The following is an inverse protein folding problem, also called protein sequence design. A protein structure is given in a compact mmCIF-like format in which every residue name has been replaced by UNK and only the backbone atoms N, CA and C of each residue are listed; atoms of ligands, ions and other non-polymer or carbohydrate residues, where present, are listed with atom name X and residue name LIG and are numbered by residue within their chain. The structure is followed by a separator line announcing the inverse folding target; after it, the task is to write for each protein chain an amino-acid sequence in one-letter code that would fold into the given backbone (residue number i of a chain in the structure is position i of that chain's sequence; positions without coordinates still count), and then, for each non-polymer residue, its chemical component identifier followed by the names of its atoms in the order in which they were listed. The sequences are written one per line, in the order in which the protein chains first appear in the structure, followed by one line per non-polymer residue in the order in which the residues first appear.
data_IF_270491055346
#
_entry.id   IF_270491055346
#
_cell.length_a   1.000
_cell.length_b   1.000
_cell.length_c   1.000
_cell.angle_alpha   90.00
_cell.angle_beta   90.00
_cell.angle_gamma   90.00
#
_symmetry.space_group_name_H-M   'P 1'
#
loop_
_entity.id
_entity.type
_entity.pdbx_description
1 polymer ?
#
# COMPACT_ATOMS: atom_id res chain seq x y z
N UNK A 1 -45.69 11.52 -3.13
CA UNK A 1 -45.57 10.03 -2.86
C UNK A 1 -44.66 9.29 -4.10
N UNK A 2 -43.72 9.19 -4.37
CA UNK A 2 -42.28 8.42 -5.24
C UNK A 2 -40.86 8.17 -4.42
N UNK A 3 -40.83 6.93 -4.07
CA UNK A 3 -39.54 7.05 -3.40
C UNK A 3 -38.51 7.11 -4.71
N UNK A 4 -37.82 7.82 -4.73
CA UNK A 4 -36.15 7.71 -5.52
C UNK A 4 -34.98 6.60 -4.97
N UNK A 5 -35.63 5.35 -4.88
CA UNK A 5 -34.68 4.41 -4.47
C UNK A 5 -33.29 5.32 -4.79
N UNK A 6 -32.44 5.68 -3.70
CA UNK A 6 -31.08 6.29 -3.68
C UNK A 6 -30.35 4.58 -4.25
N UNK A 7 -29.72 4.40 -5.82
CA UNK A 7 -28.89 3.95 -5.46
C UNK A 7 -27.21 3.81 -4.54
N UNK A 8 -27.17 3.28 -3.87
CA UNK A 8 -25.95 3.22 -2.97
C UNK A 8 -24.70 2.49 -3.97
N UNK A 9 -24.05 3.71 -4.52
CA UNK A 9 -22.72 2.89 -4.91
C UNK A 9 -21.94 2.25 -4.03
N UNK A 10 -21.54 0.82 -4.29
CA UNK A 10 -20.93 -0.16 -3.55
C UNK A 10 -19.79 -0.21 -3.05
N UNK A 11 -18.94 -0.48 -1.71
CA UNK A 11 -17.68 -0.81 -1.11
C UNK A 11 -16.85 -0.62 -2.50
N UNK A 12 -16.61 0.80 -2.99
CA UNK A 12 -15.16 1.00 -3.55
C UNK A 12 -14.25 0.92 -2.91
N UNK A 13 -13.45 0.53 -2.23
CA UNK A 13 -12.42 1.04 -1.20
C UNK A 13 -11.51 2.30 -2.33
N UNK A 14 -11.82 3.06 -1.49
CA UNK A 14 -11.60 4.63 -1.88
C UNK A 14 -10.41 4.70 -1.56
N UNK A 15 -9.22 4.17 -1.98
CA UNK A 15 -7.80 4.26 -1.42
C UNK A 15 -7.51 6.05 -2.29
N UNK A 16 -7.05 6.73 -1.95
CA UNK A 16 -6.21 7.76 -2.31
C UNK A 16 -6.26 7.69 -4.07
N UNK A 17 -6.55 8.93 -5.17
CA UNK A 17 -6.84 8.79 -6.61
C UNK A 17 -5.00 8.98 -6.73
N UNK A 18 -4.36 7.77 -6.41
CA UNK A 18 -3.24 7.50 -7.03
C UNK A 18 -2.72 7.45 -8.72
N UNK A 19 -3.75 7.38 -9.51
CA UNK A 19 -3.98 7.41 -10.80
C UNK A 19 -3.63 8.80 -11.78
N UNK A 20 -4.33 10.08 -10.83
CA UNK A 20 -4.22 11.44 -10.98
C UNK A 20 -3.04 11.92 -10.23
N UNK A 21 -2.67 11.57 -9.09
CA UNK A 21 -2.03 11.94 -7.96
C UNK A 21 -0.87 10.75 -7.83
N UNK A 22 -0.01 10.35 -8.38
CA UNK A 22 0.96 9.54 -7.52
C UNK A 22 2.06 9.35 -6.99
N UNK A 23 2.45 11.10 -6.58
CA UNK A 23 2.82 12.05 -5.42
C UNK A 23 2.10 10.71 -4.18
N UNK A 24 0.91 11.18 -4.24
CA UNK A 24 -0.32 10.78 -3.05
C UNK A 24 0.35 8.84 -2.69
N UNK A 25 1.05 8.29 -3.33
CA UNK A 25 1.34 7.18 -3.06
C UNK A 25 2.71 6.97 -2.18
N UNK A 26 3.60 8.37 -2.97
CA UNK A 26 4.75 8.35 -1.90
C UNK A 26 4.33 8.36 -0.38
N UNK A 27 3.63 9.54 -0.31
CA UNK A 27 3.18 9.59 0.87
C UNK A 27 2.05 8.56 1.74
N UNK A 28 1.74 8.04 0.98
CA UNK A 28 0.96 6.64 1.87
C UNK A 28 1.91 5.69 2.23
N UNK A 29 3.29 5.68 1.58
CA UNK A 29 4.26 4.75 1.61
C UNK A 29 5.16 5.10 3.08
N UNK A 30 5.47 6.33 2.93
CA UNK A 30 6.36 7.12 3.95
C UNK A 30 5.74 6.86 5.42
N UNK A 31 4.22 7.72 5.10
CA UNK A 31 3.28 7.07 6.45
C UNK A 31 3.59 5.74 6.94
N UNK A 32 3.15 4.78 6.19
CA UNK A 32 2.88 3.45 6.46
C UNK A 32 4.68 3.19 6.80
N UNK A 33 5.51 3.79 6.53
CA UNK A 33 7.00 3.04 6.87
C UNK A 33 7.04 3.18 8.25
N UNK A 34 6.54 4.54 8.54
CA UNK A 34 6.64 5.32 9.88
C UNK A 34 5.96 4.48 10.64
N UNK A 35 5.23 3.75 10.63
CA UNK A 35 4.13 3.11 11.61
C UNK A 35 4.40 1.75 11.52
N UNK A 36 5.45 0.98 10.98
CA UNK A 36 5.64 -0.25 10.78
C UNK A 36 6.53 -0.34 11.76
N UNK A 37 7.36 0.35 12.61
CA UNK A 37 8.05 0.13 13.54
C UNK A 37 7.19 -0.50 15.02
N UNK A 38 6.31 0.18 15.39
CA UNK A 38 5.19 0.20 16.00
C UNK A 38 4.15 -0.65 16.19
N UNK A 39 3.86 -1.06 14.68
CA UNK A 39 2.69 -1.98 14.32
C UNK A 39 3.41 -2.69 13.43
N UNK A 40 3.58 -3.84 13.69
CA UNK A 40 4.39 -5.05 13.06
C UNK A 40 3.29 -6.12 12.67
N UNK A 41 2.89 -5.59 11.40
CA UNK A 41 1.94 -6.64 10.94
C UNK A 41 2.39 -7.09 9.47
N UNK A 42 1.90 -8.15 9.11
CA UNK A 42 1.95 -9.15 7.82
C UNK A 42 1.06 -8.09 6.66
N UNK A 43 -0.44 -7.39 7.15
CA UNK A 43 -1.04 -6.84 6.44
C UNK A 43 -0.07 -5.42 6.39
N UNK A 44 0.25 -4.77 6.96
CA UNK A 44 1.21 -3.57 6.89
C UNK A 44 2.22 -3.35 5.99
N UNK A 45 2.60 -4.65 6.30
CA UNK A 45 4.01 -5.21 5.35
C UNK A 45 3.60 -5.10 3.81
N UNK A 46 2.64 -6.14 3.71
CA UNK A 46 1.73 -6.18 1.78
C UNK A 46 1.66 -4.76 1.48
N UNK A 47 0.76 -4.25 2.50
CA UNK A 47 0.13 -2.60 1.83
C UNK A 47 1.21 -1.68 1.38
N UNK A 48 2.71 -1.51 2.15
CA UNK A 48 3.57 -0.91 1.71
C UNK A 48 4.11 -1.59 0.30
N UNK A 49 4.39 -2.97 0.57
CA UNK A 49 4.77 -3.58 -0.77
C UNK A 49 3.69 -3.38 -1.62
N UNK A 50 2.28 -3.23 -2.11
CA UNK A 50 1.46 -3.09 -3.06
C UNK A 50 2.05 -1.70 -3.30
N UNK A 51 2.18 -0.68 -2.49
CA UNK A 51 2.01 0.93 -3.01
C UNK A 51 3.74 1.15 -3.59
N UNK A 52 4.69 0.47 -3.36
CA UNK A 52 5.81 0.37 -3.71
C UNK A 52 6.00 -0.34 -5.76
N UNK A 53 4.77 -1.34 -5.53
CA UNK A 53 4.63 -1.88 -6.80
C UNK A 53 3.71 -0.65 -7.43
N UNK A 54 3.16 0.00 -7.29
CA UNK A 54 2.38 1.27 -7.71
C UNK A 54 3.33 2.65 -8.35
N UNK A 55 4.07 3.08 -7.33
CA UNK A 55 5.57 3.58 -7.57
C UNK A 55 6.45 3.07 -8.67
N UNK A 56 6.69 1.87 -8.71
CA UNK A 56 7.50 1.32 -9.63
C UNK A 56 6.58 1.21 -11.23
N UNK A 57 5.41 0.99 -11.20
CA UNK A 57 4.94 1.07 -12.38
C UNK A 57 4.74 1.94 -13.29
N UNK A 58 4.60 3.45 -12.08
CA UNK A 58 4.32 4.56 -13.06
C UNK A 58 5.25 5.05 -13.84
N UNK A 59 5.13 5.07 -15.06
CA UNK A 59 6.31 6.27 -16.51
C UNK A 59 6.03 7.42 -16.10
N UNK A 60 5.48 8.08 -15.18
CA UNK A 60 5.45 9.29 -14.99
C UNK A 60 6.51 9.94 -13.83
N UNK A 61 6.88 9.15 -13.15
CA UNK A 61 8.07 9.35 -11.82
C UNK A 61 9.68 9.23 -12.86
N UNK A 62 10.36 9.15 -11.81
CA UNK A 62 11.74 9.60 -12.45
C UNK A 62 11.98 8.19 -12.51
N UNK A 63 13.11 7.71 -12.97
CA UNK A 63 13.53 6.15 -13.40
C UNK A 63 14.41 6.02 -12.27
N UNK A 64 15.34 6.70 -11.59
CA UNK A 64 15.82 6.37 -10.25
C UNK A 64 14.56 6.43 -9.58
N UNK A 65 13.60 6.52 -8.86
CA UNK A 65 13.05 6.56 -7.61
C UNK A 65 12.39 5.46 -7.98
N UNK A 66 11.75 4.58 -9.45
CA UNK A 66 11.60 3.35 -9.85
C UNK A 66 12.28 2.28 -9.42
N UNK A 67 13.38 2.63 -9.55
CA UNK A 67 14.54 1.39 -9.45
C UNK A 67 14.72 1.21 -8.07
N UNK A 68 14.68 2.25 -7.43
CA UNK A 68 14.69 2.21 -5.66
C UNK A 68 13.45 1.90 -4.93
N UNK A 69 12.25 1.96 -5.49
CA UNK A 69 11.07 0.92 -5.32
C UNK A 69 10.59 -0.08 -5.49
N UNK A 70 11.52 -0.38 -6.54
CA UNK A 70 11.31 -1.87 -7.25
C UNK A 70 12.85 -2.88 -6.13
N UNK A 71 13.46 -1.91 -5.76
CA UNK A 71 14.42 -2.93 -4.88
C UNK A 71 14.20 -3.11 -3.49
N UNK A 72 13.38 -1.48 -3.29
CA UNK A 72 12.63 -1.64 -1.88
C UNK A 72 11.94 -3.13 -1.61
N UNK A 73 11.08 -2.62 -2.54
CA UNK A 73 9.54 -4.00 -2.94
C UNK A 73 10.37 -5.49 -2.29
N UNK A 74 11.21 -6.13 -2.90
CA UNK A 74 11.54 -7.31 -2.41
C UNK A 74 12.06 -7.41 -0.68
N UNK A 75 12.30 -6.92 -0.05
CA UNK A 75 12.63 -5.98 1.16
C UNK A 75 11.54 -6.19 2.04
N UNK A 76 10.18 -5.82 1.24
CA UNK A 76 9.07 -5.72 2.15
C UNK A 76 8.43 -6.88 1.98
N UNK A 77 8.79 -8.21 1.23
CA UNK A 77 8.70 -9.33 0.89
C UNK A 77 8.63 -10.24 1.95
N UNK A 78 10.19 -9.69 2.49
CA UNK A 78 10.80 -10.64 3.78
C UNK A 78 9.74 -10.05 4.83
N UNK A 79 9.50 -9.01 4.80
CA UNK A 79 9.16 -8.53 6.28
C UNK A 79 7.83 -8.83 6.32
N UNK A 80 7.05 -9.10 5.70
CA UNK A 80 5.26 -9.56 5.15
C UNK A 80 5.66 -11.27 6.00
N UNK A 81 6.68 -12.08 5.27
CA UNK A 81 6.79 -13.23 6.23
C UNK A 81 7.06 -13.45 7.39
N UNK A 82 8.11 -12.75 7.76
CA UNK A 82 8.47 -12.63 9.11
C UNK A 82 7.27 -12.18 10.21
N UNK A 83 6.18 -11.03 9.53
CA UNK A 83 5.10 -10.95 10.79
C UNK A 83 4.46 -11.87 10.50
N UNK A 84 4.17 -12.64 9.35
CA UNK A 84 3.31 -13.63 9.51
C UNK A 84 3.51 -14.81 10.22
N UNK A 85 4.93 -15.19 10.23
CA UNK A 85 5.68 -16.62 11.23
C UNK A 85 5.67 -15.58 12.43
N UNK A 86 5.94 -15.04 13.03
CA UNK A 86 5.71 -14.17 14.70
C UNK A 86 4.41 -14.39 14.61
N UNK A 87 3.68 -14.19 13.86
CA UNK A 87 2.09 -13.73 13.87
C UNK A 87 1.60 -15.21 14.62
N UNK A 88 2.19 -16.63 13.70
CA UNK A 88 1.53 -17.66 14.12
C UNK A 88 2.25 -18.07 15.45
N UNK A 89 3.47 -17.84 15.54
CA UNK A 89 4.28 -18.50 17.14
C UNK A 89 4.00 -18.12 17.96
N UNK A 90 2.57 -16.72 18.18
CA UNK A 90 2.57 -16.11 18.83
C UNK A 90 0.89 -16.95 19.75
N UNK A 91 0.48 -17.87 18.75
CA UNK A 91 -0.91 -18.25 19.05
C UNK A 91 -0.39 -19.89 19.82
#
# INVERSE_FOLDING_TARGET
MAHATATQPGSGEVGPNYADHPELAIAAVIYMMSRFPTIRSPALARAIREHLSLIDADPRLPPELRDCCHQVKEEWRSYELLCAVDSVAAH
#
